data_IF_837551795083
#
_entry.id   IF_837551795083
#
_cell.length_a   1.000
_cell.length_b   1.000
_cell.length_c   1.000
_cell.angle_alpha   90.00
_cell.angle_beta   90.00
_cell.angle_gamma   90.00
#
_symmetry.space_group_name_H-M   'P 1'
#
loop_
_entity.id
_entity.type
_entity.pdbx_description
1 polymer ?
#
# COMPACT_ATOMS: atom_id res chain seq x y z
N UNK A 1 19.12 -50.68 6.68
CA UNK A 1 18.16 -49.58 6.27
C UNK A 1 17.97 -48.65 7.66
N UNK A 2 18.58 -47.40 7.72
CA UNK A 2 18.40 -46.91 9.00
C UNK A 2 17.48 -45.68 8.75
N UNK A 3 16.28 -45.57 9.66
CA UNK A 3 15.35 -44.65 9.17
C UNK A 3 15.50 -43.32 9.84
N UNK A 4 15.99 -42.51 9.70
CA UNK A 4 16.46 -41.46 10.20
C UNK A 4 15.24 -40.23 10.05
N UNK A 5 14.56 -39.55 10.85
CA UNK A 5 13.44 -38.97 10.85
C UNK A 5 13.83 -37.42 10.87
N UNK A 6 14.20 -36.36 10.14
CA UNK A 6 15.17 -35.00 10.36
C UNK A 6 13.84 -34.61 11.41
N UNK A 7 15.05 -33.98 12.72
CA UNK A 7 14.35 -33.43 13.53
C UNK A 7 15.01 -31.69 12.99
N UNK A 8 13.68 -30.67 13.07
CA UNK A 8 14.46 -29.12 12.99
C UNK A 8 14.99 -28.98 13.72
N UNK A 9 16.11 -28.36 13.89
CA UNK A 9 17.22 -27.33 14.88
C UNK A 9 16.24 -26.52 15.62
N UNK A 10 16.17 -26.54 17.01
CA UNK A 10 15.85 -25.38 17.60
C UNK A 10 16.19 -24.31 17.07
N UNK A 11 15.53 -23.56 16.28
CA UNK A 11 16.19 -21.85 15.93
C UNK A 11 16.86 -21.05 16.72
N UNK A 12 17.98 -20.03 16.91
CA UNK A 12 18.48 -19.89 17.33
C UNK A 12 17.47 -18.58 18.71
N UNK A 13 17.17 -19.16 19.56
CA UNK A 13 17.07 -18.01 20.56
C UNK A 13 17.98 -17.06 20.65
N UNK A 14 17.19 -15.60 20.38
CA UNK A 14 18.09 -14.57 19.95
C UNK A 14 18.59 -14.56 21.69
N UNK A 15 19.90 -14.47 21.58
CA UNK A 15 20.85 -14.43 22.76
C UNK A 15 20.18 -13.39 23.57
N UNK A 16 19.97 -13.30 25.33
CA UNK A 16 19.63 -12.59 25.61
C UNK A 16 18.10 -11.75 26.05
N UNK A 17 16.68 -12.76 25.19
CA UNK A 17 15.49 -12.48 25.67
C UNK A 17 14.69 -12.99 26.53
N UNK A 18 14.44 -12.18 27.77
CA UNK A 18 13.90 -12.89 28.75
C UNK A 18 12.26 -12.71 28.72
N UNK A 19 11.97 -13.92 28.07
CA UNK A 19 10.47 -14.18 27.63
C UNK A 19 9.74 -13.77 28.77
N UNK A 20 10.40 -14.47 30.18
CA UNK A 20 9.05 -14.14 31.40
C UNK A 20 9.03 -12.27 31.85
N UNK A 21 10.32 -12.11 31.66
CA UNK A 21 9.79 -10.48 31.66
C UNK A 21 9.30 -9.87 30.65
N UNK A 22 8.55 -10.38 29.74
CA UNK A 22 7.65 -9.53 28.50
C UNK A 22 6.39 -9.32 29.68
N UNK A 23 5.92 -8.22 29.33
CA UNK A 23 4.88 -7.37 29.58
C UNK A 23 3.83 -6.94 28.45
N UNK A 24 2.88 -8.22 27.74
CA UNK A 24 1.77 -8.11 26.98
C UNK A 24 1.26 -6.95 27.49
N UNK A 25 0.87 -6.53 28.50
CA UNK A 25 -0.42 -5.79 29.02
C UNK A 25 -1.49 -6.87 29.03
N UNK A 26 -3.06 -6.25 28.58
CA UNK A 26 -4.27 -6.81 27.51
C UNK A 26 -3.90 -7.58 25.93
N UNK A 27 -2.63 -7.22 25.32
CA UNK A 27 -2.61 -7.95 23.85
C UNK A 27 -2.44 -9.82 24.25
N UNK A 28 -2.43 -10.43 22.80
CA UNK A 28 -2.28 -11.60 23.04
C UNK A 28 -1.30 -11.76 23.02
N UNK A 29 -0.80 -13.24 23.99
CA UNK A 29 0.69 -13.90 23.61
C UNK A 29 0.86 -15.05 23.11
N UNK A 30 -0.47 -15.27 22.51
CA UNK A 30 0.22 -16.38 21.25
C UNK A 30 -1.11 -16.29 19.87
N UNK A 31 -0.55 -16.56 18.82
CA UNK A 31 -0.88 -16.82 16.97
C UNK A 31 -2.69 -17.04 17.98
N UNK A 32 -3.13 -15.80 16.50
CA UNK A 32 -4.28 -16.59 16.73
C UNK A 32 -4.93 -18.16 16.07
N UNK A 33 -5.92 -18.71 15.96
CA UNK A 33 -6.27 -19.77 15.11
C UNK A 33 -6.36 -19.32 13.93
N UNK A 34 -5.90 -19.78 13.03
CA UNK A 34 -5.76 -20.05 10.89
C UNK A 34 -7.42 -19.31 11.08
N UNK A 35 -7.60 -18.37 10.44
CA UNK A 35 -8.57 -17.71 9.95
C UNK A 35 -9.55 -18.04 8.92
N UNK A 36 -9.25 -18.73 8.32
CA UNK A 36 -10.05 -19.55 7.65
C UNK A 36 -10.29 -18.88 6.28
N UNK A 37 -11.82 -19.26 5.98
CA UNK A 37 -12.28 -18.34 4.77
C UNK A 37 -12.80 -16.88 6.00
N UNK A 38 -12.59 -15.92 4.38
CA UNK A 38 -13.33 -14.39 4.78
C UNK A 38 -14.40 -14.77 5.06
N UNK A 39 -15.52 -13.92 5.79
CA UNK A 39 -16.77 -13.78 6.44
C UNK A 39 -17.73 -13.95 5.50
N UNK A 40 -17.54 -12.73 4.37
CA UNK A 40 -18.37 -12.83 3.19
C UNK A 40 -17.70 -12.20 1.98
N UNK A 41 -18.49 -12.23 0.81
CA UNK A 41 -18.06 -11.46 -0.15
C UNK A 41 -17.62 -10.41 -0.16
N UNK A 42 -17.78 -9.58 0.70
CA UNK A 42 -17.57 -7.70 0.59
C UNK A 42 -15.69 -8.10 1.31
N UNK A 43 -15.75 -8.75 2.36
CA UNK A 43 -14.33 -9.39 2.86
C UNK A 43 -13.91 -9.92 1.63
N UNK A 44 -14.38 -10.74 1.04
CA UNK A 44 -13.35 -11.15 -0.16
C UNK A 44 -13.00 -10.22 -1.36
N UNK A 45 -13.55 -9.39 -1.14
CA UNK A 45 -13.55 -7.95 -2.39
C UNK A 45 -12.27 -7.41 -1.93
N UNK A 46 -12.21 -7.21 -0.58
CA UNK A 46 -11.39 -6.12 0.09
C UNK A 46 -9.89 -7.27 0.00
N UNK A 47 -10.00 -8.59 0.08
CA UNK A 47 -8.64 -9.25 0.27
C UNK A 47 -8.52 -9.35 -1.58
N UNK A 48 -8.76 -8.94 -2.57
CA UNK A 48 -8.94 -9.31 -3.82
C UNK A 48 -7.98 -8.19 -4.37
N UNK A 49 -8.72 -6.73 -3.83
CA UNK A 49 -8.34 -5.36 -4.06
C UNK A 49 -6.77 -5.14 -3.43
N UNK A 50 -6.41 -5.90 -2.35
CA UNK A 50 -5.13 -5.72 -1.69
C UNK A 50 -4.49 -6.77 -2.64
N UNK A 51 -4.66 -7.79 -2.87
CA UNK A 51 -3.88 -8.41 -3.96
C UNK A 51 -3.92 -8.09 -5.41
N UNK A 52 -4.69 -7.05 -5.88
CA UNK A 52 -4.85 -5.96 -7.02
C UNK A 52 -3.63 -5.00 -7.24
N UNK A 53 -3.46 -4.62 -5.64
CA UNK A 53 -2.30 -3.59 -5.28
C UNK A 53 -1.04 -3.76 -5.76
N UNK A 54 -0.47 -4.83 -5.93
CA UNK A 54 0.88 -5.84 -6.12
C UNK A 54 0.90 -5.32 -7.35
N UNK A 55 -0.09 -4.99 -8.49
CA UNK A 55 -0.49 -5.58 -9.61
C UNK A 55 -0.76 -3.99 -10.18
N UNK A 56 -0.20 -2.73 -9.65
CA UNK A 56 -0.63 -1.67 -9.92
C UNK A 56 0.39 -0.49 -9.86
N UNK A 57 1.06 0.14 -10.54
CA UNK A 57 2.33 1.22 -10.77
C UNK A 57 2.09 1.92 -9.87
N UNK A 58 2.97 2.12 -9.01
CA UNK A 58 3.28 3.54 -8.20
C UNK A 58 3.66 4.43 -8.77
N UNK A 59 3.25 5.52 -8.11
CA UNK A 59 3.91 7.23 -9.24
C UNK A 59 5.20 6.80 -9.12
N UNK A 60 6.05 6.43 -8.06
CA UNK A 60 7.46 6.80 -7.83
C UNK A 60 7.93 5.90 -9.00
N UNK A 61 7.61 4.90 -9.87
CA UNK A 61 8.11 3.97 -10.51
C UNK A 61 8.40 4.91 -11.93
N UNK A 62 7.10 5.67 -12.17
CA UNK A 62 7.12 6.60 -12.95
C UNK A 62 8.18 8.11 -13.28
N UNK A 63 8.21 8.20 -11.88
CA UNK A 63 9.05 9.72 -11.70
C UNK A 63 9.54 9.63 -10.13
N UNK A 64 10.63 9.19 -9.58
CA UNK A 64 11.41 9.36 -8.57
C UNK A 64 10.69 10.04 -6.96
N UNK A 65 10.50 11.44 -7.99
CA UNK A 65 10.01 12.38 -7.11
C UNK A 65 8.87 11.93 -6.57
N UNK A 66 8.09 11.48 -7.07
CA UNK A 66 6.57 11.39 -6.47
C UNK A 66 6.58 10.63 -5.45
N UNK A 67 6.81 11.11 -4.24
CA UNK A 67 6.79 10.51 -3.15
C UNK A 67 6.01 11.37 -2.16
N UNK A 68 5.26 12.13 -2.27
CA UNK A 68 4.30 12.57 -1.51
C UNK A 68 2.47 12.14 -1.84
N UNK A 69 2.24 11.28 -0.38
CA UNK A 69 1.05 10.36 -0.70
C UNK A 69 -0.45 11.17 -0.72
N UNK A 70 -1.41 11.08 -1.87
CA UNK A 70 -2.57 11.84 -1.32
C UNK A 70 -3.26 10.16 -0.48
N UNK A 71 -3.27 10.36 0.32
CA UNK A 71 -4.34 9.20 1.36
C UNK A 71 -5.88 8.92 0.68
N UNK A 72 -6.52 9.80 0.70
CA UNK A 72 -7.42 9.81 0.21
C UNK A 72 -7.76 8.91 -1.10
N UNK A 73 -6.48 8.79 -2.12
CA UNK A 73 -6.84 8.16 -3.59
C UNK A 73 -5.23 6.86 -3.13
N UNK A 74 -5.11 6.71 -2.50
CA UNK A 74 -4.12 5.15 -2.30
C UNK A 74 -4.53 4.53 -1.12
N UNK A 75 -5.97 3.65 -1.65
CA UNK A 75 -6.68 2.65 -0.87
C UNK A 75 -7.56 1.53 -2.04
N UNK A 76 -8.27 0.57 -1.10
CA UNK A 76 -8.73 -0.34 -2.39
C UNK A 76 -9.80 0.31 -2.37
N UNK A 77 -10.70 -0.68 -3.66
CA UNK A 77 -11.90 0.23 -4.03
C UNK A 77 -12.49 -1.13 -4.20
N UNK A 78 -13.76 -1.31 -3.05
CA UNK A 78 -14.39 -2.40 -2.95
C UNK A 78 -15.71 -2.45 -3.75
N UNK A 79 -16.15 -1.15 -3.61
CA UNK A 79 -17.85 -0.81 -4.49
C UNK A 79 -17.76 0.22 -5.15
N UNK A 80 -19.09 0.32 -6.28
CA UNK A 80 -18.70 1.85 -6.76
C UNK A 80 -19.15 2.90 -6.55
N UNK A 81 -19.16 2.81 -4.91
CA UNK A 81 -19.22 4.19 -3.98
C UNK A 81 -18.03 4.13 -4.15
N UNK A 82 -17.07 3.64 -3.78
CA UNK A 82 -15.91 3.85 -3.56
C UNK A 82 -15.00 4.96 -4.64
N UNK A 83 -15.63 4.70 -5.72
CA UNK A 83 -15.13 5.56 -6.62
C UNK A 83 -15.30 7.09 -6.93
N UNK A 84 -16.49 7.85 -5.62
CA UNK A 84 -17.07 8.84 -5.59
C UNK A 84 -15.67 9.95 -5.59
N UNK A 85 -14.86 9.20 -4.36
CA UNK A 85 -13.47 10.11 -3.95
C UNK A 85 -12.80 10.05 -5.35
N UNK A 86 -12.17 9.26 -6.30
CA UNK A 86 -11.53 8.70 -7.36
C UNK A 86 -12.07 9.82 -8.71
N UNK A 87 -13.18 9.27 -9.11
CA UNK A 87 -13.61 10.16 -10.67
C UNK A 87 -14.67 11.26 -10.51
N UNK A 88 -15.21 11.72 -9.08
CA UNK A 88 -16.57 12.28 -9.33
C UNK A 88 -17.79 11.36 -9.50
N UNK A 89 -18.92 11.81 -9.07
CA UNK A 89 -20.44 11.50 -9.63
C UNK A 89 -20.71 11.15 -11.03
N UNK A 90 -20.24 11.73 -11.24
CA UNK A 90 -20.62 11.76 -13.43
C UNK A 90 -19.54 10.74 -13.93
N UNK A 91 -18.27 9.94 -13.42
CA UNK A 91 -17.88 9.22 -14.03
C UNK A 91 -18.05 7.91 -13.15
N UNK A 92 -18.65 8.10 -11.65
CA UNK A 92 -19.10 7.07 -11.21
C UNK A 92 -19.94 6.62 -11.79
N UNK A 93 -21.18 7.46 -11.87
CA UNK A 93 -22.63 6.96 -12.68
C UNK A 93 -21.49 6.45 -13.89
N UNK A 94 -21.28 6.61 -14.60
CA UNK A 94 -20.51 5.73 -15.82
C UNK A 94 -20.33 4.57 -15.50
N UNK A 95 -19.38 4.26 -14.59
CA UNK A 95 -18.96 3.12 -13.63
C UNK A 95 -20.32 1.78 -13.21
N UNK A 96 -21.39 2.54 -12.80
CA UNK A 96 -22.08 2.00 -12.09
C UNK A 96 -23.41 1.56 -13.12
N UNK A 97 -23.51 1.77 -14.21
CA UNK A 97 -24.15 1.23 -15.31
C UNK A 97 -24.02 0.52 -15.94
N UNK A 98 -22.13 -0.34 -15.24
CA UNK A 98 -21.33 -1.90 -15.72
C UNK A 98 -21.18 -2.58 -14.50
N UNK A 99 -20.49 -3.48 -14.97
CA UNK A 99 -20.57 -4.46 -13.50
C UNK A 99 -19.10 -4.32 -12.82
N UNK A 100 -19.00 -3.34 -12.21
CA UNK A 100 -17.76 -2.77 -11.25
C UNK A 100 -17.62 -4.33 -10.50
N UNK A 101 -16.36 -4.80 -10.42
CA UNK A 101 -16.08 -5.96 -9.65
C UNK A 101 -15.22 -5.40 -7.68
N UNK A 102 -13.79 -4.62 -8.67
CA UNK A 102 -13.14 -4.51 -7.49
C UNK A 102 -12.26 -3.32 -8.05
N UNK A 103 -11.45 -2.63 -7.34
CA UNK A 103 -10.24 -1.71 -7.87
C UNK A 103 -9.43 -1.69 -6.68
N UNK A 104 -7.89 -1.00 -7.27
CA UNK A 104 -6.86 -0.33 -6.25
C UNK A 104 -6.82 1.18 -6.88
N UNK A 105 -6.46 2.02 -6.25
CA UNK A 105 -5.79 3.38 -6.75
C UNK A 105 -4.85 3.69 -5.81
N UNK A 106 -3.91 4.84 -6.24
CA UNK A 106 -2.44 5.15 -5.63
C UNK A 106 -2.48 6.74 -6.40
N UNK A 107 -2.63 7.34 -5.55
CA UNK A 107 -1.57 8.58 -5.76
C UNK A 107 -0.86 9.55 -5.30
N UNK A 108 0.20 9.96 -5.72
CA UNK A 108 1.33 11.17 -5.11
C UNK A 108 1.46 12.31 -5.79
N UNK A 109 2.55 13.05 -5.02
CA UNK A 109 2.36 14.26 -5.86
C UNK A 109 3.94 14.37 -5.55
N UNK A 110 4.86 15.60 -6.85
CA UNK A 110 5.96 16.08 -5.67
C UNK A 110 5.65 16.80 -4.51
N UNK A 111 7.12 17.01 -3.61
CA UNK A 111 7.16 17.69 -3.00
C UNK A 111 7.18 19.05 -2.57
N UNK A 112 6.58 20.20 -2.22
CA UNK A 112 6.72 21.35 -2.32
C UNK A 112 7.75 21.76 -2.27
N UNK A 113 8.01 23.21 -2.74
CA UNK A 113 8.83 24.13 -2.62
C UNK A 113 8.84 24.33 -0.79
N UNK A 114 9.50 24.46 0.13
CA UNK A 114 9.42 25.48 1.04
C UNK A 114 8.55 26.49 1.82
N UNK A 115 7.39 25.76 2.66
CA UNK A 115 6.29 26.93 2.52
C UNK A 115 4.84 26.65 1.86
N UNK A 116 5.14 25.78 1.04
CA UNK A 116 3.94 25.59 0.24
C UNK A 116 3.37 24.46 0.28
N UNK A 117 2.40 24.10 0.23
CA UNK A 117 1.13 22.85 -0.09
C UNK A 117 1.75 21.46 -1.24
N UNK A 118 1.55 21.05 -0.55
CA UNK A 118 2.35 19.43 -2.14
C UNK A 118 1.47 19.68 -3.15
N UNK A 119 2.09 19.07 -3.86
CA UNK A 119 1.68 19.21 -5.70
C UNK A 119 1.72 20.69 -6.10
N UNK A 120 2.54 21.79 -5.29
CA UNK A 120 3.06 22.71 -5.76
C UNK A 120 4.40 23.21 -6.53
N UNK A 121 4.79 24.14 -6.94
CA UNK A 121 6.13 24.81 -6.93
C UNK A 121 6.09 24.54 -8.90
N UNK A 122 7.16 25.19 -9.51
CA UNK A 122 7.24 25.12 -10.99
C UNK A 122 6.92 24.25 -11.72
N UNK A 123 8.34 23.02 -11.03
CA UNK A 123 7.94 21.70 -11.40
C UNK A 123 7.65 20.49 -10.60
N UNK A 124 5.73 21.03 -10.43
CA UNK A 124 4.92 20.34 -9.78
C UNK A 124 4.76 18.98 -10.47
N UNK A 125 4.62 17.83 -10.05
CA UNK A 125 3.97 16.97 -10.65
C UNK A 125 3.02 16.00 -9.87
N UNK A 126 1.57 14.82 -10.71
CA UNK A 126 0.67 14.55 -9.83
C UNK A 126 0.72 13.24 -11.24
N UNK A 127 0.19 12.34 -10.17
CA UNK A 127 0.01 10.59 -10.92
C UNK A 127 -1.05 10.21 -9.85
N UNK A 128 -1.98 10.35 -10.50
CA UNK A 128 -3.62 9.18 -9.70
C UNK A 128 -3.48 8.12 -10.39
N UNK A 129 -3.28 6.77 -10.42
CA UNK A 129 -3.32 5.54 -10.76
C UNK A 129 -4.07 4.80 -10.45
N UNK A 130 -5.35 4.50 -11.40
CA UNK A 130 -6.26 3.54 -11.00
C UNK A 130 -6.34 2.25 -11.91
N UNK A 131 -6.60 1.41 -10.99
CA UNK A 131 -7.29 -0.16 -11.97
C UNK A 131 -8.06 -0.59 -11.31
N UNK A 132 -8.87 -0.78 -12.64
CA UNK A 132 -10.53 -1.00 -11.94
C UNK A 132 -11.28 -2.06 -12.77
N UNK A 133 -11.26 -3.55 -12.04
CA UNK A 133 -11.81 -4.37 -12.66
C UNK A 133 -13.19 -4.40 -12.99
N UNK A 134 -14.10 -5.16 -14.18
CA UNK A 134 -15.22 -5.47 -14.28
C UNK A 134 -15.55 -7.03 -14.46
N UNK A 135 -16.85 -7.03 -14.50
CA UNK A 135 -16.90 -8.27 -15.16
C UNK A 135 -16.29 -9.27 -16.24
N UNK A 136 -16.46 -8.48 -17.03
CA UNK A 136 -16.01 -9.01 -18.88
C UNK A 136 -15.11 -8.05 -19.19
N UNK A 137 -14.82 -8.14 -20.47
CA UNK A 137 -14.09 -7.23 -21.11
C UNK A 137 -14.99 -6.33 -22.01
N UNK A 138 -15.69 -6.88 -22.34
CA UNK A 138 -16.99 -6.06 -22.72
C UNK A 138 -17.32 -4.65 -21.73
N UNK A 139 -18.08 -5.31 -20.42
CA UNK A 139 -17.96 -4.31 -19.56
C UNK A 139 -17.11 -3.00 -19.56
N UNK A 140 -15.76 -3.41 -19.52
CA UNK A 140 -14.50 -2.93 -19.19
C UNK A 140 -14.36 -2.07 -20.98
N UNK A 141 -14.39 -2.02 -21.72
CA UNK A 141 -14.58 -1.46 -23.08
C UNK A 141 -15.31 -0.99 -23.40
N UNK A 142 -16.74 -0.91 -22.77
CA UNK A 142 -18.05 0.25 -22.75
C UNK A 142 -17.80 1.20 -21.37
N UNK A 143 -16.96 0.68 -20.21
CA UNK A 143 -16.94 1.84 -19.62
C UNK A 143 -16.02 2.76 -20.05
N UNK A 144 -14.83 2.19 -20.52
CA UNK A 144 -13.76 3.18 -21.05
C UNK A 144 -13.73 3.95 -21.97
N UNK A 145 -14.68 3.79 -22.81
CA UNK A 145 -15.18 4.45 -23.90
C UNK A 145 -16.00 5.71 -23.36
N UNK A 146 -17.06 4.62 -22.85
CA UNK A 146 -18.14 5.92 -22.21
C UNK A 146 -17.94 7.11 -20.77
N UNK A 147 -16.58 6.58 -20.21
CA UNK A 147 -16.06 7.07 -19.38
C UNK A 147 -15.08 8.57 -20.01
N UNK A 148 -14.27 8.34 -20.75
CA UNK A 148 -13.71 9.33 -21.82
C UNK A 148 -14.73 10.15 -22.68
N UNK A 149 -15.62 9.54 -23.05
CA UNK A 149 -16.65 10.55 -23.81
C UNK A 149 -17.80 11.54 -22.65
N UNK A 150 -17.90 11.13 -21.69
CA UNK A 150 -18.65 11.91 -20.29
C UNK A 150 -17.58 12.77 -20.04
N UNK A 151 -16.00 12.21 -19.12
CA UNK A 151 -15.03 13.12 -19.42
C UNK A 151 -15.06 14.52 -20.36
N UNK A 152 -14.79 13.93 -21.61
CA UNK A 152 -14.50 15.24 -22.24
C UNK A 152 -15.59 16.17 -22.94
N UNK A 153 -17.10 15.83 -21.89
CA UNK A 153 -18.45 16.72 -21.97
C UNK A 153 -18.34 17.45 -21.17
N UNK A 154 -17.53 16.86 -20.20
CA UNK A 154 -17.86 18.10 -18.50
C UNK A 154 -17.23 19.24 -18.80
N UNK A 155 -17.85 20.49 -18.01
CA UNK A 155 -17.42 21.70 -18.33
C UNK A 155 -15.91 22.04 -17.26
N UNK A 156 -15.27 22.20 -17.74
CA UNK A 156 -14.01 22.81 -17.47
C UNK A 156 -14.69 24.04 -16.81
N UNK A 157 -13.67 24.78 -16.03
CA UNK A 157 -13.59 26.72 -15.97
C UNK A 157 -12.48 26.87 -17.11
N UNK A 158 -13.10 27.72 -18.31
CA UNK A 158 -12.52 28.14 -19.31
C UNK A 158 -11.83 27.90 -20.74
N UNK A 159 -12.07 26.38 -20.87
CA UNK A 159 -11.90 25.35 -22.36
C UNK A 159 -12.70 24.33 -21.92
N UNK A 160 -12.98 23.55 -22.71
CA UNK A 160 -13.49 22.10 -23.26
C UNK A 160 -12.39 21.14 -23.12
N UNK A 161 -12.50 20.32 -22.57
CA UNK A 161 -11.43 18.91 -22.78
C UNK A 161 -11.39 18.97 -24.34
N UNK A 162 -9.69 18.04 -25.08
CA UNK A 162 -9.80 17.90 -25.99
C UNK A 162 -8.63 16.73 -26.06
N UNK A 163 -8.79 15.79 -27.57
CA UNK A 163 -8.26 14.62 -27.34
C UNK A 163 -6.80 15.02 -27.61
N UNK A 164 -5.83 13.78 -26.79
CA UNK A 164 -4.35 13.84 -26.85
C UNK A 164 -3.95 12.26 -27.04
N UNK A 165 -3.65 12.55 -28.23
CA UNK A 165 -2.36 11.02 -29.00
C UNK A 165 -1.71 10.55 -28.18
N UNK A 166 -1.65 9.33 -27.62
CA UNK A 166 -0.48 8.90 -27.04
C UNK A 166 0.25 7.83 -28.04
N UNK A 167 1.66 8.48 -27.88
CA UNK A 167 2.51 7.57 -28.80
C UNK A 167 2.62 5.77 -27.93
N UNK A 168 2.60 5.31 -29.03
CA UNK A 168 2.79 3.74 -28.81
C UNK A 168 0.92 3.04 -27.78
N UNK A 169 0.62 3.93 -27.71
CA UNK A 169 -0.85 3.44 -26.84
C UNK A 169 -2.13 3.82 -27.30
N UNK A 170 -2.19 3.71 -28.84
CA UNK A 170 -3.65 3.95 -29.47
C UNK A 170 -4.57 3.62 -29.12
N UNK A 171 -4.79 2.65 -28.14
CA UNK A 171 -5.80 1.81 -27.43
C UNK A 171 -6.18 2.71 -26.21
N UNK A 172 -5.64 3.49 -25.95
CA UNK A 172 -5.73 4.65 -24.81
C UNK A 172 -6.29 6.04 -25.23
N UNK A 173 -7.59 6.23 -24.58
CA UNK A 173 -8.40 7.32 -24.83
C UNK A 173 -8.00 8.61 -23.75
N UNK A 174 -7.61 9.47 -24.59
CA UNK A 174 -6.56 10.35 -23.44
C UNK A 174 -7.61 11.63 -23.67
N UNK A 175 -7.98 12.75 -23.00
CA UNK A 175 -8.54 14.04 -22.76
C UNK A 175 -7.08 14.53 -22.00
N UNK A 176 -7.02 15.89 -22.75
CA UNK A 176 -6.41 16.72 -22.15
C UNK A 176 -7.33 18.11 -21.52
N UNK A 177 -7.04 17.83 -20.07
CA UNK A 177 -7.58 19.01 -19.23
C UNK A 177 -7.02 20.49 -19.61
N UNK A 178 -7.75 21.50 -19.22
CA UNK A 178 -7.22 23.06 -19.65
C UNK A 178 -7.47 23.23 -18.23
N UNK A 179 -6.36 23.15 -17.44
CA UNK A 179 -5.97 23.57 -16.38
C UNK A 179 -5.12 24.72 -16.28
N UNK A 180 -5.42 26.63 -16.80
CA UNK A 180 -4.31 27.37 -16.34
C UNK A 180 -3.34 27.11 -15.75
N UNK A 181 -1.79 26.82 -16.16
CA UNK A 181 -0.68 26.57 -16.22
C UNK A 181 -0.26 25.68 -15.25
N UNK A 182 -1.23 24.37 -15.71
CA UNK A 182 -0.80 23.14 -15.42
C UNK A 182 -1.04 22.14 -16.97
N UNK A 183 -0.13 21.38 -17.51
CA UNK A 183 -0.70 20.16 -18.28
C UNK A 183 -1.13 19.02 -17.31
N UNK A 184 -2.54 18.50 -17.80
CA UNK A 184 -3.48 17.75 -16.96
C UNK A 184 -3.81 16.83 -17.81
N UNK A 185 -4.37 15.59 -18.21
CA UNK A 185 -4.92 14.95 -18.28
C UNK A 185 -5.39 13.32 -18.02
N UNK A 186 -6.57 13.11 -18.30
CA UNK A 186 -7.38 12.18 -17.92
C UNK A 186 -7.10 10.77 -19.37
N UNK A 187 -7.12 9.79 -18.34
CA UNK A 187 -6.61 8.33 -20.05
C UNK A 187 -7.72 7.74 -19.19
N UNK A 188 -8.11 7.11 -20.10
CA UNK A 188 -8.88 5.74 -20.39
C UNK A 188 -8.70 4.43 -20.94
N UNK A 189 -8.37 3.27 -20.48
CA UNK A 189 -7.92 2.24 -21.54
C UNK A 189 -8.58 0.95 -20.93
N UNK A 190 -9.17 0.36 -21.98
CA UNK A 190 -9.68 -0.39 -21.83
C UNK A 190 -8.75 -1.85 -22.04
N UNK A 191 -8.46 -2.91 -21.18
CA UNK A 191 -7.23 -3.77 -21.19
C UNK A 191 -8.21 -4.95 -20.54
N UNK A 192 -8.50 -6.19 -21.34
CA UNK A 192 -9.52 -6.80 -20.82
C UNK A 192 -10.06 -6.43 -20.05
N UNK A 193 -10.79 -7.65 -18.99
CA UNK A 193 -11.31 -7.07 -18.12
C UNK A 193 -11.39 -5.89 -16.79
N UNK A 194 -10.37 -5.07 -17.34
CA UNK A 194 -9.53 -3.87 -16.73
C UNK A 194 -9.83 -2.66 -17.48
N UNK A 195 -10.19 -1.11 -16.39
CA UNK A 195 -9.93 -0.02 -17.36
C UNK A 195 -9.12 0.65 -16.15
N UNK A 196 -8.10 1.13 -16.84
CA UNK A 196 -6.40 1.56 -16.22
C UNK A 196 -7.27 3.26 -16.15
N UNK A 197 -7.67 3.71 -15.00
CA UNK A 197 -8.21 5.29 -14.98
C UNK A 197 -7.07 5.67 -14.32
N UNK A 198 -6.42 6.79 -14.75
CA UNK A 198 -5.44 7.75 -14.88
C UNK A 198 -5.67 9.26 -14.65
N UNK A 199 -4.84 9.82 -14.01
CA UNK A 199 -4.79 11.26 -13.99
C UNK A 199 -3.70 11.91 -13.91
N UNK A 200 -2.95 12.80 -14.38
CA UNK A 200 -1.74 13.01 -14.50
C UNK A 200 -1.33 14.25 -14.43
N UNK A 201 -0.48 15.39 -14.40
CA UNK A 201 -0.58 16.68 -14.02
C UNK A 201 1.07 16.81 -13.96
N UNK A 202 1.60 18.03 -14.66
CA UNK A 202 2.83 18.22 -14.46
C UNK A 202 2.93 20.07 -15.09
N UNK A 203 3.73 20.72 -13.70
CA UNK A 203 4.03 21.97 -14.56
C UNK A 203 5.14 22.61 -15.33
N UNK A 204 5.63 21.27 -15.89
CA UNK A 204 7.36 21.30 -16.96
C UNK A 204 6.70 21.82 -18.21
N UNK A 205 5.88 21.31 -18.51
CA UNK A 205 5.73 20.95 -20.51
C UNK A 205 4.74 19.70 -21.17
N UNK A 206 4.27 20.00 -21.51
CA UNK A 206 3.54 19.19 -22.57
C UNK A 206 3.84 17.99 -22.66
N UNK A 207 5.15 17.84 -23.23
CA UNK A 207 6.10 16.95 -23.70
C UNK A 207 6.67 16.30 -22.43
N UNK A 208 6.92 16.58 -21.26
CA UNK A 208 6.77 15.63 -19.74
C UNK A 208 5.83 15.42 -19.56
N UNK A 209 4.94 15.88 -19.56
CA UNK A 209 3.42 14.95 -19.64
C UNK A 209 2.99 13.90 -20.80
N UNK A 210 3.50 14.10 -21.95
CA UNK A 210 2.90 13.04 -22.34
C UNK A 210 4.20 11.73 -22.30
N UNK A 211 5.70 12.37 -21.92
CA UNK A 211 6.68 11.20 -21.81
C UNK A 211 5.58 10.13 -20.22
N UNK A 212 5.74 11.12 -18.90
CA UNK A 212 5.27 10.79 -18.32
C UNK A 212 3.66 9.52 -17.95
N UNK A 213 3.30 10.06 -19.06
CA UNK A 213 1.83 9.29 -19.49
C UNK A 213 2.42 7.85 -20.18
N UNK A 214 3.27 8.09 -21.27
CA UNK A 214 3.68 7.28 -21.89
C UNK A 214 4.58 5.99 -20.82
N UNK A 215 5.20 6.47 -20.12
CA UNK A 215 6.29 5.57 -18.58
C UNK A 215 5.38 5.05 -18.20
N UNK A 216 3.81 5.75 -17.81
CA UNK A 216 2.81 4.65 -16.77
C UNK A 216 2.36 3.89 -17.82
N UNK A 217 2.35 3.87 -18.64
CA UNK A 217 1.09 2.90 -19.22
C UNK A 217 2.11 1.82 -20.06
N UNK A 218 3.30 1.73 -20.32
CA UNK A 218 4.14 1.03 -20.83
C UNK A 218 4.39 0.10 -19.44
N UNK A 219 4.39 0.41 -17.97
CA UNK A 219 4.82 -0.04 -16.95
C UNK A 219 3.11 -0.87 -16.81
N UNK A 220 2.09 -0.30 -16.42
CA UNK A 220 1.05 -0.55 -15.86
C UNK A 220 0.19 -1.65 -16.76
N UNK A 221 0.74 -1.43 -18.16
CA UNK A 221 -0.27 -2.80 -19.12
C UNK A 221 0.31 -3.70 -19.21
N UNK A 222 1.66 -4.17 -19.03
CA UNK A 222 2.31 -5.47 -18.73
C UNK A 222 2.33 -6.33 -17.78
N UNK A 223 2.09 -4.99 -16.84
CA UNK A 223 1.80 -5.45 -15.14
C UNK A 223 0.57 -6.19 -14.34
N UNK A 224 -0.53 -5.05 -15.19
CA UNK A 224 -2.23 -5.71 -14.91
C UNK A 224 -1.79 -7.35 -15.49
N UNK A 225 -1.55 -7.52 -16.70
CA UNK A 225 -2.02 -8.54 -17.37
C UNK A 225 -1.09 -10.21 -16.76
N UNK A 226 -0.35 -9.41 -15.76
CA UNK A 226 -0.16 -10.64 -15.04
C UNK A 226 -1.15 -10.76 -13.64
N UNK A 227 -2.17 -10.20 -13.40
CA UNK A 227 -3.27 -10.37 -12.07
C UNK A 227 -3.76 -11.51 -12.53
N UNK A 228 -3.71 -12.75 -11.82
CA UNK A 228 -4.44 -14.03 -11.97
C UNK A 228 -5.82 -13.25 -11.12
N UNK A 229 -6.92 -12.90 -11.40
CA UNK A 229 -7.94 -12.61 -10.67
C UNK A 229 -8.76 -13.43 -10.56
N UNK A 230 -9.52 -13.72 -9.55
CA UNK A 230 -10.32 -14.84 -8.34
C UNK A 230 -11.54 -14.21 -9.58
N UNK A 231 -12.04 -15.39 -9.64
CA UNK A 231 -13.34 -15.19 -10.16
C UNK A 231 -14.44 -14.87 -9.04
N UNK A 232 -15.33 -13.61 -9.71
CA UNK A 232 -16.35 -13.05 -8.93
C UNK A 232 -17.36 -13.59 -8.14
N UNK A 233 -17.97 -15.00 -8.45
CA UNK A 233 -18.37 -15.88 -7.48
C UNK A 233 -17.67 -16.72 -6.52
N UNK A 234 -16.22 -16.13 -6.72
CA UNK A 234 -15.50 -17.42 -5.83
C UNK A 234 -14.82 -16.19 -4.55
N UNK A 235 -15.32 -14.61 -4.41
CA UNK A 235 -14.68 -14.06 -3.11
C UNK A 235 -15.01 -14.71 -1.89
N UNK A 236 -16.36 -14.86 -2.00
CA UNK A 236 -16.95 -15.67 -0.14
C UNK A 236 -15.79 -16.87 0.18
N UNK A 237 -15.37 -17.78 -0.84
CA UNK A 237 -14.05 -18.40 -0.80
C UNK A 237 -13.04 -18.64 -0.68
N UNK A 238 -12.61 -17.44 -0.69
CA UNK A 238 -10.94 -16.54 -0.30
C UNK A 238 -10.86 -16.81 0.88
N UNK A 239 -9.31 -17.46 0.78
CA UNK A 239 -8.92 -17.65 2.56
C UNK A 239 -8.52 -15.97 3.00
N UNK A 240 -8.96 -15.75 4.56
CA UNK A 240 -8.85 -14.51 5.14
C UNK A 240 -7.03 -14.60 5.43
N UNK A 241 -6.20 -15.39 5.53
CA UNK A 241 -5.03 -15.12 5.57
C UNK A 241 -4.26 -16.34 4.94
N UNK A 242 -4.11 -16.73 3.63
CA UNK A 242 -3.57 -17.49 3.41
C UNK A 242 -2.32 -18.14 3.44
N UNK A 243 -1.67 -17.23 4.68
CA UNK A 243 0.04 -17.05 4.69
C UNK A 243 0.01 -17.76 6.39
N UNK A 244 -0.59 -17.55 7.22
CA UNK A 244 -0.82 -17.58 8.77
C UNK A 244 -0.04 -16.14 9.24
N UNK A 245 0.23 -15.66 8.52
CA UNK A 245 1.21 -14.70 9.03
C UNK A 245 0.17 -13.23 9.90
N UNK A 246 -1.23 -13.24 9.18
CA UNK A 246 -2.15 -12.34 10.02
C UNK A 246 -2.33 -12.89 11.74
N UNK A 247 -2.86 -14.24 11.15
CA UNK A 247 -2.97 -14.25 12.60
C UNK A 247 -1.84 -14.88 13.74
N UNK A 248 -0.27 -14.65 13.02
CA UNK A 248 0.65 -14.05 14.16
C UNK A 248 1.03 -12.80 14.18
N UNK A 249 -0.03 -12.10 13.67
CA UNK A 249 -0.13 -10.18 13.69
C UNK A 249 -0.67 -10.01 15.01
N UNK A 250 -0.33 -9.25 15.96
CA UNK A 250 -1.54 -8.08 16.88
C UNK A 250 -2.11 -7.85 15.92
N UNK A 251 -3.67 -7.96 16.79
CA UNK A 251 -4.71 -7.55 16.39
C UNK A 251 -5.68 -6.65 17.22
N UNK A 252 -6.35 -5.55 17.01
CA UNK A 252 -7.26 -4.73 17.91
C UNK A 252 -8.68 -4.69 18.02
N UNK A 253 -9.27 -5.44 15.85
CA UNK A 253 -10.25 -5.87 15.90
C UNK A 253 -10.11 -7.09 14.00
N UNK A 254 -10.19 -8.49 14.66
CA UNK A 254 -10.09 -9.42 13.88
C UNK A 254 -10.41 -9.50 11.86
N UNK A 255 -11.06 -8.37 11.72
CA UNK A 255 -11.56 -7.72 10.34
C UNK A 255 -10.82 -6.98 9.75
N UNK A 256 -9.44 -5.74 10.23
CA UNK A 256 -9.09 -4.78 9.70
C UNK A 256 -7.90 -5.37 9.31
N UNK A 257 -7.18 -6.05 9.22
CA UNK A 257 -5.52 -6.83 8.71
C UNK A 257 -5.31 -7.34 7.86
N UNK A 258 -4.03 -6.83 6.44
CA UNK A 258 -4.11 -7.66 5.68
C UNK A 258 -2.51 -7.78 5.54
N UNK A 259 -2.25 -9.07 4.87
CA UNK A 259 -0.99 -9.13 4.16
C UNK A 259 -0.63 -9.15 2.78
N UNK A 260 0.56 -7.84 2.69
CA UNK A 260 0.74 -7.41 1.39
C UNK A 260 1.91 -8.04 0.68
N UNK A 261 2.09 -8.08 -0.62
CA UNK A 261 3.40 -8.24 -0.67
C UNK A 261 4.27 -7.24 -0.88
N UNK A 262 5.69 -7.31 -1.05
CA UNK A 262 6.26 -6.14 -0.88
C UNK A 262 6.18 -4.93 -2.23
N UNK A 263 5.82 -4.98 -3.38
CA UNK A 263 5.19 -3.73 -4.49
C UNK A 263 3.94 -3.38 -3.54
N UNK A 264 2.75 -4.30 -3.22
CA UNK A 264 1.84 -3.42 -2.68
C UNK A 264 1.99 -2.78 -1.70
N UNK A 265 2.92 -3.21 -0.26
CA UNK A 265 2.88 -2.60 0.56
C UNK A 265 3.74 -1.30 0.27
N UNK A 266 4.41 -0.72 -1.11
CA UNK A 266 4.94 0.22 -1.22
C UNK A 266 4.07 1.53 -0.92
N UNK A 267 2.77 1.17 -1.55
CA UNK A 267 1.76 1.83 -2.16
C UNK A 267 1.52 2.98 -0.42
N UNK A 268 1.53 2.21 0.51
CA UNK A 268 1.75 2.73 1.70
C UNK A 268 2.25 3.42 2.81
N UNK A 269 4.09 3.05 1.89
CA UNK A 269 4.89 3.93 2.57
C UNK A 269 5.15 5.15 2.71
N UNK A 270 5.69 5.92 3.31
CA UNK A 270 6.08 7.51 3.25
C UNK A 270 6.82 7.71 2.15
N UNK A 271 7.80 7.10 2.24
CA UNK A 271 9.13 7.03 1.11
C UNK A 271 9.38 5.84 0.51
N UNK A 272 8.57 5.22 -0.89
CA UNK A 272 8.28 4.56 -1.22
C UNK A 272 9.89 3.59 -2.04
N UNK A 273 10.25 4.78 -2.32
CA UNK A 273 11.70 4.71 -3.11
C UNK A 273 13.07 3.68 -2.06
N UNK A 274 12.77 4.46 -0.57
CA UNK A 274 13.89 4.12 0.27
C UNK A 274 13.01 2.71 1.02
N UNK A 275 11.77 2.49 0.92
CA UNK A 275 11.32 1.05 1.56
C UNK A 275 11.71 0.22 0.46
N UNK A 276 12.02 0.12 -0.89
CA UNK A 276 11.57 -0.53 -1.88
C UNK A 276 13.31 -1.24 -1.75
N UNK A 277 14.20 -0.24 -1.65
CA UNK A 277 15.72 -0.39 -1.01
C UNK A 277 15.59 -1.31 -0.07
N UNK A 278 14.59 -0.60 1.35
CA UNK A 278 15.00 -1.73 2.34
C UNK A 278 14.62 -3.37 2.17
N UNK A 279 13.25 -3.50 1.74
CA UNK A 279 12.48 -4.56 1.31
C UNK A 279 13.47 -5.84 0.53
N UNK A 280 14.21 -4.69 -0.62
CA UNK A 280 15.23 -5.83 -1.86
C UNK A 280 16.58 -6.31 -0.58
N UNK A 281 17.12 -5.14 0.05
CA UNK A 281 18.67 -5.24 0.99
C UNK A 281 17.99 -6.66 1.85
N UNK A 282 16.60 -6.69 2.42
CA UNK A 282 16.48 -7.30 3.54
C UNK A 282 15.97 -8.79 3.32
N UNK A 283 15.59 -9.03 2.34
CA UNK A 283 14.79 -9.83 1.31
C UNK A 283 13.41 -10.16 2.29
N UNK A 284 13.00 -9.13 2.22
CA UNK A 284 11.35 -8.67 2.62
C UNK A 284 10.30 -9.63 1.49
N UNK A 285 9.24 -10.58 2.23
CA UNK A 285 8.49 -11.67 1.39
C UNK A 285 7.18 -11.05 1.07
N UNK A 286 6.54 -10.24 2.11
CA UNK A 286 5.37 -9.69 3.38
C UNK A 286 5.46 -9.02 3.84
N UNK A 287 4.68 -8.21 4.22
CA UNK A 287 4.29 -7.34 5.29
C UNK A 287 3.00 -7.24 5.90
N UNK A 288 2.67 -7.68 7.13
CA UNK A 288 1.06 -7.84 7.76
C UNK A 288 1.28 -6.44 8.20
N UNK A 289 0.00 -5.48 8.09
CA UNK A 289 -0.58 -4.49 8.55
C UNK A 289 -1.91 -4.68 9.28
N UNK A 290 -1.41 -4.11 10.33
CA UNK A 290 -2.61 -4.67 11.37
C UNK A 290 -2.49 -3.00 12.93
N UNK A 291 -2.52 -4.24 13.89
CA UNK A 291 -2.05 -2.97 14.98
C UNK A 291 -0.55 -2.97 15.38
N UNK A 292 -0.26 -3.88 14.75
CA UNK A 292 1.55 -3.81 14.41
C UNK A 292 1.71 -4.14 13.03
N UNK A 293 2.96 -3.69 12.17
CA UNK A 293 3.75 -4.01 10.85
C UNK A 293 4.79 -5.05 11.10
N UNK A 294 4.44 -5.70 10.56
CA UNK A 294 5.66 -6.91 10.90
C UNK A 294 6.06 -7.54 9.38
N UNK A 295 7.39 -7.36 8.89
CA UNK A 295 7.50 -7.37 7.83
C UNK A 295 8.71 -8.87 7.90
N UNK A 296 8.11 -9.47 7.34
CA UNK A 296 8.44 -11.27 6.75
C UNK A 296 9.66 -11.03 5.86
N UNK A 297 11.14 -11.49 6.43
CA UNK A 297 12.25 -11.63 5.47
C UNK A 297 12.57 -13.31 5.23
N UNK A 298 13.21 -13.45 4.32
CA UNK A 298 13.56 -14.56 3.95
C UNK A 298 14.45 -15.54 5.34
N UNK A 299 15.15 -14.54 6.09
CA UNK A 299 16.25 -15.08 7.19
C UNK A 299 15.93 -14.31 8.71
N UNK A 300 16.54 -14.67 9.61
CA UNK A 300 16.83 -13.86 10.67
C UNK A 300 17.84 -12.44 10.35
N UNK A 301 18.81 -13.13 9.35
CA UNK A 301 19.68 -11.80 9.20
C UNK A 301 18.81 -10.75 8.43
N UNK A 302 18.19 -10.75 7.52
CA UNK A 302 16.96 -10.41 6.99
C UNK A 302 16.03 -9.07 7.83
N UNK A 303 15.88 -9.62 8.86
CA UNK A 303 15.17 -9.40 9.47
C UNK A 303 14.97 -8.28 10.57
N UNK A 304 16.55 -8.58 10.79
CA UNK A 304 17.74 -7.34 11.33
C UNK A 304 18.09 -6.51 10.78
N UNK A 305 18.88 -6.31 9.27
CA UNK A 305 18.38 -5.47 8.59
C UNK A 305 17.08 -4.64 8.15
N UNK A 306 16.00 -4.80 8.15
CA UNK A 306 15.17 -4.52 8.10
C UNK A 306 14.92 -3.84 9.05
N UNK A 307 14.76 -4.32 10.70
CA UNK A 307 14.78 -3.26 11.96
C UNK A 307 15.94 -1.78 11.71
N UNK A 308 17.23 -2.42 11.39
CA UNK A 308 18.12 -1.20 10.91
C UNK A 308 17.83 -0.27 10.32
N UNK A 309 16.93 -1.18 9.00
CA UNK A 309 16.85 0.56 7.91
C UNK A 309 15.25 1.48 8.24
N UNK A 310 14.12 0.47 9.10
CA UNK A 310 13.17 0.87 9.95
C UNK A 310 13.85 2.12 10.54
N UNK A 311 14.91 1.97 11.25
CA UNK A 311 15.39 2.93 12.12
C UNK A 311 15.93 4.57 11.53
N UNK A 312 16.57 4.21 10.22
CA UNK A 312 17.41 4.59 9.64
C UNK A 312 16.47 5.75 9.13
N UNK A 313 15.28 4.78 9.05
CA UNK A 313 14.32 5.78 7.47
C UNK A 313 13.38 6.76 8.91
N UNK A 314 12.66 5.82 9.61
CA UNK A 314 11.75 6.40 10.31
C UNK A 314 11.96 7.23 11.72
N UNK A 315 13.34 7.42 11.96
CA UNK A 315 13.87 8.11 13.23
C UNK A 315 14.12 9.42 12.72
N UNK A 316 15.11 9.93 11.87
CA UNK A 316 15.18 11.03 11.48
C UNK A 316 14.33 11.57 10.77
N UNK A 317 13.50 10.79 9.98
CA UNK A 317 11.98 11.31 9.09
C UNK A 317 10.82 11.74 10.10
N UNK A 318 10.58 11.38 11.39
CA UNK A 318 9.97 12.17 12.39
C UNK A 318 10.36 12.82 13.43
N UNK A 319 11.31 12.76 13.49
CA UNK A 319 12.38 13.65 14.57
C UNK A 319 12.13 12.90 15.92
N UNK A 320 12.11 11.83 15.99
CA UNK A 320 12.62 10.56 17.03
C UNK A 320 13.26 10.98 17.44
N UNK A 321 13.44 10.72 18.82
CA UNK A 321 14.45 10.75 20.26
C UNK A 321 14.69 9.11 20.73
N UNK A 322 16.08 8.37 20.81
CA UNK A 322 15.90 7.39 21.63
C UNK A 322 15.41 7.80 23.15
N UNK A 323 14.64 6.85 23.55
CA UNK A 323 13.97 6.32 25.08
C UNK A 323 14.39 4.77 25.53
N UNK A 324 14.43 4.24 26.88
CA UNK A 324 14.24 3.02 27.18
C UNK A 324 13.72 1.61 26.22
N UNK A 325 14.32 1.35 26.35
CA UNK A 325 13.98 0.33 25.40
C UNK A 325 13.04 -0.82 26.11
N UNK A 326 12.86 -2.03 25.78
CA UNK A 326 11.20 -2.94 26.50
C UNK A 326 12.53 -4.30 27.21
N UNK A 327 11.59 -3.86 28.74
CA UNK A 327 12.84 -4.84 29.71
C UNK A 327 12.04 -6.60 29.27
N UNK A 328 13.28 -7.23 29.22
CA UNK A 328 13.27 -8.64 28.88
C UNK A 328 13.35 -8.44 27.02
N UNK A 329 13.47 -7.49 26.55
CA UNK A 329 13.99 -7.67 25.05
C UNK A 329 14.96 -6.38 24.63
N UNK A 330 16.12 -6.68 24.71
CA UNK A 330 17.18 -6.21 24.49
C UNK A 330 17.70 -5.77 23.07
N UNK A 331 17.13 -6.44 22.35
CA UNK A 331 16.86 -5.78 21.02
C UNK A 331 15.79 -5.16 20.02
N UNK A 332 15.08 -4.55 21.46
CA UNK A 332 13.93 -3.79 20.58
C UNK A 332 14.55 -1.92 21.11
N UNK A 333 14.14 -1.29 19.69
CA UNK A 333 14.81 -0.16 20.12
C UNK A 333 13.27 0.61 19.90
N UNK A 334 13.68 1.72 20.56
CA UNK A 334 12.42 2.58 20.88
C UNK A 334 12.62 4.22 21.06
N UNK A 335 11.63 4.94 20.63
CA UNK A 335 12.17 6.25 20.61
C UNK A 335 11.08 7.16 21.13
N UNK A 336 10.44 8.17 21.07
CA UNK A 336 9.88 9.06 21.12
C UNK A 336 10.02 10.55 20.29
N UNK A 337 8.93 11.29 19.59
CA UNK A 337 9.02 12.35 19.11
C UNK A 337 8.73 13.48 19.37
N UNK A 338 8.17 13.50 20.66
CA UNK A 338 7.20 14.53 21.44
C UNK A 338 5.87 14.72 20.89
N UNK A 339 5.02 15.29 22.22
CA UNK A 339 3.70 15.83 21.96
C UNK A 339 3.59 16.91 21.04
N UNK A 340 3.04 16.93 20.24
CA UNK A 340 3.10 18.19 19.35
C UNK A 340 1.41 18.46 18.52
N UNK A 341 0.78 19.60 18.82
CA UNK A 341 -0.51 19.89 18.46
C UNK A 341 -1.18 19.34 17.53
N UNK A 342 -0.67 19.62 16.34
CA UNK A 342 -0.62 19.20 14.69
C UNK A 342 -0.26 18.17 14.38
N UNK A 343 -0.07 16.87 15.34
CA UNK A 343 0.55 16.06 14.98
C UNK A 343 -0.32 14.47 15.38
N UNK A 344 -0.32 13.91 14.61
CA UNK A 344 -1.04 12.53 15.19
C UNK A 344 -0.90 11.49 16.44
N UNK A 345 -1.05 11.77 17.45
CA UNK A 345 -0.74 11.42 18.61
C UNK A 345 -0.37 9.84 18.48
N UNK A 346 -0.98 9.12 17.20
CA UNK A 346 -0.70 7.49 17.50
C UNK A 346 0.74 7.59 16.99
N UNK A 347 1.26 8.27 16.33
CA UNK A 347 2.24 8.18 15.86
C UNK A 347 3.57 9.01 17.20
N UNK A 348 3.51 9.04 18.36
CA UNK A 348 4.37 9.83 19.00
C UNK A 348 5.43 8.79 19.57
N UNK A 349 5.21 7.48 19.73
CA UNK A 349 6.47 6.33 20.47
C UNK A 349 6.21 5.37 19.07
N UNK A 350 7.74 5.28 18.70
CA UNK A 350 8.04 4.05 17.81
C UNK A 350 9.11 2.94 18.53
N UNK A 351 8.67 1.65 18.62
CA UNK A 351 9.00 0.74 18.50
C UNK A 351 9.76 -0.29 17.40
N UNK A 352 10.52 -0.76 17.33
CA UNK A 352 10.86 -1.73 16.24
C UNK A 352 11.91 -2.52 17.01
N UNK A 353 11.39 -3.93 16.61
CA UNK A 353 12.11 -4.89 16.90
C UNK A 353 12.37 -6.26 16.15
N UNK A 354 13.56 -7.21 16.28
CA UNK A 354 13.16 -8.44 15.61
C UNK A 354 13.05 -9.26 16.35
N UNK A 355 12.23 -10.97 15.56
CA UNK A 355 11.72 -12.05 16.48
C UNK A 355 11.75 -12.81 15.00
N UNK A 356 12.96 -13.88 14.82
CA UNK A 356 13.17 -15.04 14.14
C UNK A 356 13.70 -14.12 13.01
N UNK A 357 12.77 -14.55 11.62
CA UNK A 357 12.35 -13.88 10.47
C UNK A 357 11.63 -12.70 10.17
N UNK A 358 11.19 -11.84 11.32
CA UNK A 358 10.06 -10.95 11.40
C UNK A 358 10.64 -9.67 11.74
N UNK A 359 10.71 -8.64 11.16
CA UNK A 359 11.45 -7.46 11.79
C UNK A 359 9.12 -6.70 12.17
N UNK A 360 9.26 -6.24 13.71
CA UNK A 360 8.39 -5.96 14.27
C UNK A 360 8.31 -4.03 14.17
N UNK A 361 7.13 -3.77 13.55
CA UNK A 361 7.34 -2.13 13.76
C UNK A 361 5.85 -1.74 14.62
N UNK A 362 5.63 -1.04 15.70
CA UNK A 362 4.99 -0.27 16.70
C UNK A 362 4.88 1.04 16.62
N UNK A 363 3.94 1.79 16.14
CA UNK A 363 3.67 3.23 17.32
C UNK A 363 2.36 3.27 17.98
N UNK A 364 2.55 4.29 18.74
CA UNK A 364 1.47 4.47 19.93
C UNK A 364 1.74 6.12 20.16
N UNK A 365 0.32 6.45 20.96
CA UNK A 365 0.15 7.65 21.75
C UNK A 365 1.14 7.39 23.25
N UNK A 366 1.07 6.39 23.60
CA UNK A 366 2.10 6.37 25.06
C UNK A 366 3.24 4.95 24.74
N UNK A 367 4.17 5.16 25.84
CA UNK A 367 4.91 4.24 25.60
C UNK A 367 4.76 2.74 26.42
N UNK A 368 4.22 2.91 27.41
CA UNK A 368 3.52 1.80 28.10
C UNK A 368 2.76 1.42 27.03
N UNK A 369 2.01 1.49 25.86
CA UNK A 369 1.16 1.27 25.12
C UNK A 369 1.84 0.27 23.78
N UNK A 370 3.12 0.95 23.33
CA UNK A 370 4.25 0.34 22.63
C UNK A 370 4.81 -0.67 22.93
N UNK A 371 5.79 -0.42 24.18
CA UNK A 371 6.17 -1.83 24.60
C UNK A 371 5.40 -2.85 24.97
N UNK A 372 4.10 -2.48 25.51
CA UNK A 372 3.47 -4.11 25.61
C UNK A 372 2.65 -4.74 24.20
N UNK A 373 2.37 -3.41 22.85
CA UNK A 373 1.84 -4.04 21.84
C UNK A 373 3.26 -4.68 21.02
N UNK A 374 4.36 -4.16 20.93
CA UNK A 374 5.73 -5.67 20.52
C UNK A 374 6.59 -6.39 21.77
N UNK A 375 6.35 -6.23 22.50
CA UNK A 375 6.34 -7.26 23.75
C UNK A 375 5.25 -8.59 23.14
N UNK A 376 4.02 -8.44 22.84
CA UNK A 376 2.79 -9.34 22.41
C UNK A 376 2.98 -9.59 21.08
N UNK A 377 3.85 -8.56 20.24
CA UNK A 377 3.75 -9.23 18.80
C UNK A 377 5.26 -10.48 18.99
N UNK A 378 6.31 -9.84 19.74
CA UNK A 378 7.57 -10.88 19.82
C UNK A 378 6.87 -12.12 20.63
N UNK A 379 6.38 -12.30 21.08
CA UNK A 379 5.63 -13.49 22.00
C UNK A 379 4.54 -14.87 20.72
N UNK A 380 3.68 -13.63 20.16
CA UNK A 380 3.21 -14.78 18.77
C UNK A 380 3.85 -14.87 18.24
N UNK A 381 5.41 -14.05 17.57
CA UNK A 381 5.77 -14.51 16.45
C UNK A 381 6.92 -16.06 16.84
N UNK A 382 7.24 -15.48 18.02
CA UNK A 382 8.15 -16.71 18.82
C UNK A 382 7.68 -17.95 19.63
N UNK A 383 5.82 -17.92 19.50
CA UNK A 383 5.38 -19.00 20.06
C UNK A 383 5.35 -20.20 19.21
N UNK A 384 6.16 -21.75 20.18
CA UNK A 384 5.81 -22.79 19.42
C UNK A 384 4.55 -23.71 18.94
#
# INVERSE_FOLDING_TARGET
MVTGVAVRAPGPESPGVDVALLDPGNYPRRPGKPLGKVADENAGRLVEAYRMANNVVGPWEVDSSLVVPVMRNTRVLTSVDSLTNLMGPDLKAVAASHTFVVGFTTMRESPPPPGQPPGSGENAKTICNAVLRFASPEDAAATATEMAAKDASMPHPDTMSSPLPIPNHPDTLANKLNNPGVFEADLFTARGPYVLFQDLGTKESADALIAMITRLLDLQVPLIDRFQATPSDQFANLPADPTGLLARTVSTNVHEGTVLEPHAALHFRPNPVASQQMFTSSGVQRVAVYRTSVYEAIDPTGADRAVESLVRMDVPGFGYKPVAGIRGLPGARCFDRGQKQDQDASLRYLCVAAAERYAIRATAAQERDVHQVVASQYLMLTAK
#
